data_IF_040238705216
#
_entry.id   IF_040238705216
#
_cell.length_a   1.000
_cell.length_b   1.000
_cell.length_c   1.000
_cell.angle_alpha   90.00
_cell.angle_beta   90.00
_cell.angle_gamma   90.00
#
_symmetry.space_group_name_H-M   'P 1'
#
loop_
_entity.id
_entity.type
_entity.pdbx_description
1 polymer ?
#
# COMPACT_ATOMS: atom_id res chain seq x y z
N UNK A 1 -4.34 8.47 27.80
CA UNK A 1 -3.65 8.33 26.00
C UNK A 1 -4.00 6.99 25.21
N UNK A 2 -4.94 6.09 25.65
CA UNK A 2 -5.47 4.85 25.33
C UNK A 2 -6.61 5.43 23.65
N UNK A 3 -7.21 6.47 24.31
CA UNK A 3 -8.35 7.03 23.34
C UNK A 3 -7.58 8.17 22.84
N UNK A 4 -6.63 9.13 23.19
CA UNK A 4 -6.19 10.00 21.85
C UNK A 4 -5.52 9.06 20.88
N UNK A 5 -4.97 8.32 20.70
CA UNK A 5 -4.10 7.43 20.17
C UNK A 5 -5.22 6.79 19.07
N UNK A 6 -6.37 6.05 19.75
CA UNK A 6 -7.36 5.53 18.97
C UNK A 6 -7.58 6.52 17.96
N UNK A 7 -8.71 7.56 18.60
CA UNK A 7 -8.91 9.01 17.88
C UNK A 7 -8.05 9.56 16.62
N UNK A 8 -6.28 9.73 17.08
CA UNK A 8 -5.77 9.87 15.40
C UNK A 8 -5.74 9.03 14.88
N UNK A 9 -5.66 7.62 15.17
CA UNK A 9 -5.69 6.46 14.13
C UNK A 9 -7.41 6.55 13.26
N UNK A 10 -8.04 7.01 13.78
CA UNK A 10 -9.03 7.16 13.00
C UNK A 10 -9.25 8.50 11.98
N UNK A 11 -8.59 9.55 12.47
CA UNK A 11 -8.07 10.42 11.86
C UNK A 11 -7.17 9.81 10.05
N UNK A 12 -6.63 9.09 10.68
CA UNK A 12 -5.20 8.93 10.03
C UNK A 12 -6.06 7.73 9.09
N UNK A 13 -7.10 7.38 9.15
CA UNK A 13 -8.05 6.26 8.06
C UNK A 13 -8.54 6.85 7.10
N UNK A 14 -8.90 8.02 7.84
CA UNK A 14 -10.05 8.83 7.03
C UNK A 14 -8.81 10.18 5.76
N UNK A 15 -7.82 10.54 6.62
CA UNK A 15 -6.72 10.64 5.36
C UNK A 15 -6.62 9.88 4.25
N UNK A 16 -6.56 8.82 4.89
CA UNK A 16 -5.87 7.79 3.87
C UNK A 16 -6.68 7.09 2.90
N UNK A 17 -8.43 7.17 2.78
CA UNK A 17 -9.12 7.21 2.13
C UNK A 17 -9.50 8.13 1.53
N UNK A 18 -9.15 9.08 2.03
CA UNK A 18 -9.99 10.31 1.49
C UNK A 18 -8.86 10.52 0.23
N UNK A 19 -7.45 11.34 0.77
CA UNK A 19 -7.04 11.57 -0.52
C UNK A 19 -6.02 10.93 -1.57
N UNK A 20 -6.58 9.16 -1.32
CA UNK A 20 -6.12 8.33 -2.17
C UNK A 20 -7.46 7.69 -2.73
N UNK A 21 -8.35 8.05 -2.22
CA UNK A 21 -9.56 8.04 -3.69
C UNK A 21 -9.78 7.49 -5.09
N UNK A 22 -9.54 6.39 -5.40
CA UNK A 22 -9.37 5.89 -6.74
C UNK A 22 -7.89 5.92 -7.36
N UNK A 23 -7.33 5.75 -6.70
CA UNK A 23 -5.80 6.11 -6.92
C UNK A 23 -5.55 4.87 -6.72
N UNK A 24 -4.97 4.10 -5.52
CA UNK A 24 -4.58 2.93 -5.39
C UNK A 24 -5.47 1.90 -4.23
N UNK A 25 -5.90 1.03 -4.66
CA UNK A 25 -7.01 0.13 -3.97
C UNK A 25 -5.73 -0.41 -2.39
N UNK A 26 -4.63 -0.78 -2.51
CA UNK A 26 -4.00 -0.98 -1.49
C UNK A 26 -4.08 -0.29 -0.30
N UNK A 27 -4.31 1.50 -0.14
CA UNK A 27 -4.51 2.33 0.39
C UNK A 27 -6.06 1.97 1.10
N UNK A 28 -7.05 1.58 0.56
CA UNK A 28 -7.95 1.06 0.81
C UNK A 28 -7.67 0.05 2.35
N UNK A 29 -7.23 -1.20 2.16
CA UNK A 29 -6.71 -1.73 3.14
C UNK A 29 -5.84 -1.36 4.27
N UNK A 30 -5.40 -0.43 4.15
CA UNK A 30 -4.64 0.30 5.26
C UNK A 30 -5.67 1.23 6.21
N UNK A 31 -6.29 1.69 5.49
CA UNK A 31 -6.81 2.86 5.71
C UNK A 31 -8.03 1.65 6.36
N UNK A 32 -8.89 0.77 6.21
CA UNK A 32 -9.60 0.03 6.65
C UNK A 32 -8.81 -0.87 7.80
N UNK A 33 -7.40 -0.97 7.88
CA UNK A 33 -6.64 -1.44 8.74
C UNK A 33 -6.94 -0.84 10.22
N UNK A 34 -6.17 0.53 9.92
CA UNK A 34 -6.05 1.70 10.84
C UNK A 34 -7.73 1.74 11.53
N UNK A 35 -8.75 1.96 10.82
CA UNK A 35 -9.98 2.19 11.22
C UNK A 35 -10.46 1.35 12.73
N UNK A 36 -10.44 -0.08 11.57
CA UNK A 36 -10.71 -1.30 12.98
C UNK A 36 -9.72 -1.52 14.03
N UNK A 37 -8.53 -1.40 13.85
CA UNK A 37 -7.61 -1.42 14.92
C UNK A 37 -7.74 -0.59 16.04
N UNK A 38 -8.24 0.67 15.45
CA UNK A 38 -8.32 2.55 16.58
C UNK A 38 -10.04 2.21 16.88
N UNK A 39 -10.66 1.16 16.31
CA UNK A 39 -12.47 1.11 17.20
C UNK A 39 -12.29 0.07 17.96
N UNK A 40 -11.53 -1.30 17.95
CA UNK A 40 -10.66 -1.90 19.24
C UNK A 40 -9.74 -1.28 20.11
N UNK A 41 -9.53 0.16 19.81
CA UNK A 41 -8.56 0.78 21.07
C UNK A 41 -9.84 1.38 21.39
N UNK A 42 -11.25 2.26 20.94
CA UNK A 42 -11.98 2.67 21.51
C UNK A 42 -12.79 2.03 22.66
N UNK A 43 -12.64 0.64 22.07
CA UNK A 43 -13.39 -0.39 22.56
C UNK A 43 -13.09 -0.85 24.06
N UNK A 44 -11.69 -0.67 23.94
CA UNK A 44 -10.52 -1.14 25.02
C UNK A 44 -10.57 0.24 26.22
N UNK A 45 -10.85 1.79 25.74
CA UNK A 45 -10.84 2.77 26.54
C UNK A 45 -12.12 2.76 27.09
N UNK A 46 -13.26 2.19 26.27
CA UNK A 46 -14.42 2.15 26.82
C UNK A 46 -14.78 1.23 28.09
N UNK A 47 -13.96 0.22 27.92
CA UNK A 47 -14.19 -0.65 28.72
C UNK A 47 -13.17 -0.39 30.27
N UNK A 48 -12.30 -0.67 30.11
CA UNK A 48 -11.47 -0.42 30.88
C UNK A 48 -10.64 1.03 32.07
N UNK A 49 -11.42 2.12 31.05
CA UNK A 49 -10.96 3.58 31.42
C UNK A 49 -12.14 4.53 31.25
N UNK A 50 -13.08 4.43 30.58
CA UNK A 50 -13.99 5.47 30.81
C UNK A 50 -15.15 5.64 31.76
N UNK A 51 -14.89 4.66 32.63
CA UNK A 51 -16.47 4.64 33.83
C UNK A 51 -17.22 4.90 32.96
N UNK A 52 -18.24 5.07 32.23
CA UNK A 52 -19.07 5.63 31.15
C UNK A 52 -20.20 4.53 30.76
N UNK A 53 -21.18 4.28 31.53
CA UNK A 53 -22.45 3.38 31.35
C UNK A 53 -22.72 3.46 29.26
N UNK A 54 -22.64 4.79 29.07
CA UNK A 54 -22.84 5.66 28.10
C UNK A 54 -22.47 4.25 26.47
N UNK A 55 -20.85 5.03 26.87
CA UNK A 55 -20.04 3.98 25.69
C UNK A 55 -19.62 2.52 25.88
N UNK A 56 -19.91 2.18 27.17
CA UNK A 56 -19.93 0.76 27.60
C UNK A 56 -20.74 0.12 26.78
N UNK A 57 -21.82 0.28 26.73
CA UNK A 57 -23.31 0.00 26.54
C UNK A 57 -23.25 0.37 24.43
N UNK A 58 -22.62 1.23 23.51
CA UNK A 58 -22.42 1.33 22.39
C UNK A 58 -21.42 0.76 22.20
N UNK A 59 -20.32 0.19 22.47
CA UNK A 59 -18.86 0.26 22.21
C UNK A 59 -18.72 -1.75 22.23
N UNK A 60 -19.40 -2.07 23.85
CA UNK A 60 -18.88 -3.32 24.14
C UNK A 60 -20.21 -4.38 23.12
N UNK A 61 -19.45 -5.57 22.64
CA UNK A 61 -19.67 -6.44 21.58
C UNK A 61 -20.23 -6.11 20.39
N UNK A 62 -20.88 -5.03 20.16
CA UNK A 62 -21.65 -4.67 18.95
C UNK A 62 -20.96 -4.57 17.59
N UNK A 63 -19.52 -3.98 18.07
CA UNK A 63 -18.09 -3.85 16.44
C UNK A 63 -17.52 -5.13 16.85
N UNK A 64 -17.98 -5.87 17.49
CA UNK A 64 -16.76 -7.05 18.13
C UNK A 64 -16.50 -8.16 16.83
N UNK A 65 -17.29 -8.34 16.03
CA UNK A 65 -17.60 -8.75 14.55
C UNK A 65 -16.15 -8.31 13.58
N UNK A 66 -16.35 -6.82 13.92
CA UNK A 66 -15.27 -6.18 13.11
C UNK A 66 -13.54 -6.45 13.34
N UNK A 67 -13.58 -7.02 14.38
CA UNK A 67 -12.29 -6.71 15.00
C UNK A 67 -11.35 -8.25 14.59
N UNK A 68 -12.14 -9.37 13.79
CA UNK A 68 -11.67 -10.46 13.05
C UNK A 68 -11.22 -10.09 11.83
N UNK A 69 -12.06 -8.83 10.70
CA UNK A 69 -11.48 -8.24 9.94
C UNK A 69 -9.95 -7.95 9.82
N UNK A 70 -9.28 -7.11 11.30
CA UNK A 70 -7.84 -6.53 11.16
C UNK A 70 -7.53 -7.98 10.39
N UNK A 71 -6.87 -9.23 10.90
CA UNK A 71 -5.99 -9.64 10.34
C UNK A 71 -5.74 -9.99 8.68
N UNK A 72 -7.11 -10.19 8.14
CA UNK A 72 -7.44 -10.50 6.65
C UNK A 72 -7.33 -8.80 5.78
N UNK A 73 -7.67 -7.77 6.57
CA UNK A 73 -7.36 -6.60 5.82
C UNK A 73 -5.47 -6.67 6.31
N UNK A 74 -5.17 -6.49 6.95
CA UNK A 74 -3.62 -6.84 6.83
C UNK A 74 -3.07 -6.87 5.97
N UNK A 75 -3.31 -9.00 5.60
CA UNK A 75 -2.70 -9.69 4.58
C UNK A 75 -3.20 -9.02 3.50
N UNK A 76 -4.60 -8.71 3.33
CA UNK A 76 -4.53 -8.03 1.79
C UNK A 76 -4.30 -6.70 1.14
N UNK A 77 -3.50 -5.95 2.14
CA UNK A 77 -2.58 -4.76 2.49
C UNK A 77 -1.28 -4.97 1.69
N UNK A 78 -0.57 -6.23 2.52
CA UNK A 78 0.92 -6.59 2.54
C UNK A 78 0.51 -7.24 1.04
N UNK A 79 -0.09 -8.23 0.86
CA UNK A 79 0.17 -8.96 -0.40
C UNK A 79 -0.41 -7.76 -1.84
N UNK A 80 -0.79 -6.65 -1.58
CA UNK A 80 -1.61 -5.73 -2.48
C UNK A 80 -0.01 -4.99 -3.04
N UNK A 81 0.85 -4.78 -1.42
CA UNK A 81 1.57 -4.28 -1.88
C UNK A 81 2.68 -4.92 -2.74
N UNK A 82 2.89 -6.38 -2.12
CA UNK A 82 3.87 -6.87 -2.96
C UNK A 82 3.88 -7.15 -3.78
N UNK A 83 2.77 -7.50 -4.12
CA UNK A 83 2.62 -8.13 -5.51
C UNK A 83 1.54 -7.09 -6.78
N UNK A 84 2.03 -5.84 -6.13
CA UNK A 84 1.29 -5.11 -6.94
C UNK A 84 0.18 -5.03 -7.58
N UNK A 85 -0.77 -6.19 -6.98
CA UNK A 85 -2.14 -6.64 -7.37
C UNK A 85 -3.63 -6.48 -6.28
N UNK A 86 -3.77 -5.59 -6.04
CA UNK A 86 -4.67 -5.11 -5.10
C UNK A 86 -5.91 -6.07 -5.28
N UNK A 87 -6.23 -6.66 -6.35
CA UNK A 87 -7.63 -6.77 -6.51
C UNK A 87 -8.11 -7.92 -5.62
N UNK A 88 -9.19 -7.90 -4.90
CA UNK A 88 -9.61 -9.20 -4.19
C UNK A 88 -10.06 -10.27 -5.24
N UNK A 89 -9.66 -11.53 -4.99
CA UNK A 89 -9.89 -12.51 -5.10
C UNK A 89 -11.07 -13.49 -4.83
N UNK A 90 -11.83 -14.53 -5.35
CA UNK A 90 -12.94 -15.24 -5.14
C UNK A 90 -12.54 -15.78 -3.61
N UNK A 91 -11.77 -16.61 -3.36
CA UNK A 91 -11.24 -17.20 -2.40
C UNK A 91 -10.59 -16.54 -1.27
N UNK A 92 -10.30 -15.01 -1.60
CA UNK A 92 -10.47 -13.65 -0.49
C UNK A 92 -11.79 -13.72 0.37
N UNK A 93 -13.02 -14.39 0.08
CA UNK A 93 -13.81 -14.27 0.70
C UNK A 93 -14.23 -15.18 1.94
N UNK A 94 -13.48 -16.08 1.70
CA UNK A 94 -13.16 -17.27 3.08
C UNK A 94 -12.52 -16.21 3.97
N UNK A 95 -11.93 -15.53 3.94
CA UNK A 95 -11.32 -14.70 5.02
C UNK A 95 -12.20 -14.07 5.91
N UNK A 96 -13.39 -13.88 5.07
CA UNK A 96 -14.50 -13.07 5.97
C UNK A 96 -15.34 -13.92 6.92
N UNK A 97 -15.56 -15.24 6.89
CA UNK A 97 -16.20 -16.40 7.45
C UNK A 97 -16.06 -15.98 9.43
N UNK A 98 -14.57 -15.70 9.54
CA UNK A 98 -14.45 -15.60 11.20
C UNK A 98 -15.58 -14.39 11.43
N UNK A 99 -15.46 -13.40 10.73
CA UNK A 99 -16.46 -12.18 11.25
C UNK A 99 -17.64 -12.18 10.64
N UNK A 100 -18.29 -13.20 10.14
CA UNK A 100 -20.07 -13.77 9.53
C UNK A 100 -20.01 -14.57 10.92
N UNK A 101 -19.55 -15.47 10.95
CA UNK A 101 -19.53 -16.44 12.39
C UNK A 101 -19.70 -15.70 13.62
N UNK A 102 -19.17 -14.72 13.77
CA UNK A 102 -19.12 -13.89 15.65
C UNK A 102 -20.16 -13.24 15.06
N UNK A 103 -20.50 -12.07 13.69
CA UNK A 103 -21.34 -11.17 13.55
C UNK A 103 -22.91 -12.19 14.03
N UNK A 104 -23.10 -13.56 13.07
CA UNK A 104 -24.61 -13.77 13.63
C UNK A 104 -24.32 -14.93 14.89
N UNK A 105 -23.85 -14.73 15.33
CA UNK A 105 -23.25 -15.40 16.79
C UNK A 105 -23.78 -14.06 18.15
N UNK A 106 -23.56 -13.16 17.64
CA UNK A 106 -23.61 -11.70 18.47
C UNK A 106 -25.01 -11.03 18.24
N UNK A 107 -25.82 -11.75 16.96
CA UNK A 107 -26.82 -10.97 16.56
C UNK A 107 -28.05 -10.49 17.88
N UNK A 108 -28.53 -11.84 18.95
CA UNK A 108 -29.10 -11.71 20.23
C UNK A 108 -28.68 -10.36 20.94
N UNK A 109 -27.40 -10.14 21.18
CA UNK A 109 -27.12 -8.97 22.06
C UNK A 109 -27.00 -8.01 21.02
N UNK A 110 -26.91 -7.71 19.62
CA UNK A 110 -27.07 -6.76 18.86
C UNK A 110 -28.15 -5.99 18.63
N UNK A 111 -29.17 -6.88 18.42
CA UNK A 111 -30.45 -6.67 18.53
C UNK A 111 -31.43 -6.34 19.75
N UNK A 112 -30.74 -6.80 20.96
CA UNK A 112 -31.11 -6.74 22.22
C UNK A 112 -31.52 -5.13 22.66
N UNK A 113 -32.69 -4.83 23.71
CA UNK A 113 -33.21 -3.67 23.69
C UNK A 113 -31.81 -2.83 24.21
N UNK A 114 -31.58 -1.29 24.05
CA UNK A 114 -30.92 -0.48 24.38
C UNK A 114 -30.90 -0.09 26.20
N UNK A 115 -31.97 -0.57 26.52
CA UNK A 115 -32.55 -1.02 27.90
C UNK A 115 -31.81 -2.03 28.49
N UNK A 116 -31.51 -3.12 28.11
CA UNK A 116 -30.80 -4.45 28.73
C UNK A 116 -29.07 -4.29 28.04
N UNK A 117 -28.56 -3.10 27.40
CA UNK A 117 -27.50 -2.84 26.99
C UNK A 117 -26.83 -2.20 28.07
N UNK A 118 -27.70 -1.23 28.62
CA UNK A 118 -27.56 -0.03 29.74
C UNK A 118 -27.18 -1.23 31.02
N UNK A 119 -27.96 -2.20 31.42
CA UNK A 119 -28.06 -3.02 32.51
C UNK A 119 -26.94 -4.29 32.25
N UNK A 120 -26.24 -4.22 31.17
CA UNK A 120 -24.87 -5.15 31.28
C UNK A 120 -23.77 -3.85 31.04
N UNK A 121 -23.73 -2.93 30.71
CA UNK A 121 -22.67 -2.20 30.90
C UNK A 121 -22.51 -1.38 32.25
N UNK A 122 -24.03 -1.34 32.94
CA UNK A 122 -23.87 -0.74 34.15
C UNK A 122 -22.76 -1.68 35.25
N UNK A 123 -23.03 -3.53 34.69
CA UNK A 123 -22.55 -4.05 35.54
C UNK A 123 -20.99 -4.36 35.04
N UNK A 124 -20.92 -3.90 33.99
CA UNK A 124 -19.49 -3.92 33.86
C UNK A 124 -18.46 -2.81 34.24
N UNK A 125 -19.56 -1.58 34.00
CA UNK A 125 -18.58 -0.50 34.74
C UNK A 125 -18.41 -0.82 36.51
N UNK A 126 -19.23 -1.50 37.28
CA UNK A 126 -19.02 -1.74 38.56
C UNK A 126 -18.03 -2.50 38.75
N UNK A 127 -17.92 -3.86 38.11
CA UNK A 127 -17.08 -4.47 37.98
C UNK A 127 -16.37 -5.09 36.53
N UNK A 128 -15.56 -4.93 36.20
CA UNK A 128 -15.01 -5.26 34.88
C UNK A 128 -14.52 -6.48 34.63
N UNK A 129 -14.28 -7.77 35.55
CA UNK A 129 -14.03 -9.09 35.30
C UNK A 129 -15.68 -9.21 34.60
N UNK A 130 -16.93 -9.18 35.23
CA UNK A 130 -18.14 -9.38 34.79
C UNK A 130 -18.10 -9.83 32.99
N UNK A 131 -17.05 -8.96 32.48
CA UNK A 131 -17.01 -9.47 31.17
C UNK A 131 -16.22 -10.82 30.59
N UNK A 132 -15.24 -11.51 32.14
CA UNK A 132 -14.67 -12.68 31.62
C UNK A 132 -16.19 -13.89 31.73
N UNK A 133 -17.05 -13.48 32.35
CA UNK A 133 -17.85 -14.42 33.34
C UNK A 133 -19.32 -14.56 32.38
N UNK A 134 -19.80 -13.33 31.80
CA UNK A 134 -21.44 -13.18 30.74
C UNK A 134 -20.99 -13.88 29.44
N UNK A 135 -21.48 -14.06 29.32
CA UNK A 135 -22.09 -14.98 27.64
C UNK A 135 -22.34 -13.81 26.77
N UNK A 136 -22.21 -13.04 26.11
CA UNK A 136 -21.94 -12.32 24.78
C UNK A 136 -22.86 -12.65 24.07
N UNK A 137 -22.40 -13.98 23.38
CA UNK A 137 -22.84 -14.48 21.84
C UNK A 137 -22.91 -15.89 22.43
N UNK A 138 -24.12 -16.96 21.13
CA UNK A 138 -24.07 -17.96 21.42
C UNK A 138 -23.11 -18.78 21.25
N UNK A 139 -22.22 -18.21 20.76
CA UNK A 139 -20.72 -19.23 20.88
C UNK A 139 -20.23 -19.55 22.06
N UNK A 140 -20.24 -18.68 23.25
CA UNK A 140 -20.17 -18.88 24.60
C UNK A 140 -21.22 -19.94 25.42
N UNK A 141 -22.22 -20.42 24.73
CA UNK A 141 -22.86 -21.03 24.74
C UNK A 141 -22.59 -22.64 24.65
N UNK A 142 -21.78 -23.00 23.64
CA UNK A 142 -21.26 -24.14 22.91
C UNK A 142 -19.40 -24.10 23.21
N UNK A 143 -18.71 -22.81 23.50
CA UNK A 143 -17.45 -22.64 23.86
C UNK A 143 -17.31 -22.75 25.02
N UNK A 144 -16.14 -22.49 25.75
CA UNK A 144 -15.87 -22.02 26.52
C UNK A 144 -15.54 -20.13 26.30
N UNK A 145 -16.17 -19.07 27.17
CA UNK A 145 -15.72 -17.85 27.05
C UNK A 145 -14.26 -17.46 26.70
N UNK A 146 -13.45 -18.09 27.13
CA UNK A 146 -11.96 -17.53 27.70
C UNK A 146 -11.51 -18.21 25.83
N UNK A 147 -12.29 -19.30 25.22
CA UNK A 147 -11.70 -19.99 24.05
C UNK A 147 -12.17 -18.89 22.86
N UNK A 148 -13.64 -18.07 23.01
CA UNK A 148 -13.98 -17.15 22.39
C UNK A 148 -12.77 -15.78 22.53
N UNK A 149 -12.68 -15.50 23.41
CA UNK A 149 -11.65 -14.19 24.15
C UNK A 149 -11.05 -14.48 22.90
N UNK A 150 -9.59 -15.64 22.66
CA UNK A 150 -8.40 -16.06 22.77
C UNK A 150 -8.80 -16.07 21.16
N UNK A 151 -9.76 -16.15 20.46
CA UNK A 151 -10.10 -16.45 18.86
C UNK A 151 -9.44 -15.29 18.32
N UNK A 152 -9.57 -14.35 18.67
CA UNK A 152 -9.45 -13.11 17.83
C UNK A 152 -7.95 -12.97 17.96
N UNK A 153 -7.29 -12.58 18.98
CA UNK A 153 -6.03 -12.50 18.90
C UNK A 153 -4.94 -13.48 18.10
N UNK A 154 -5.71 -14.92 18.64
CA UNK A 154 -4.87 -15.81 17.69
C UNK A 154 -5.01 -15.58 16.33
N UNK A 155 -6.75 -15.27 15.75
CA UNK A 155 -6.60 -15.31 14.40
C UNK A 155 -5.54 -14.06 13.98
N UNK A 156 -5.82 -13.14 14.53
CA UNK A 156 -5.07 -11.91 13.91
C UNK A 156 -3.28 -12.22 14.13
N UNK A 157 -2.91 -12.95 14.74
CA UNK A 157 -1.76 -13.25 14.95
C UNK A 157 -1.19 -14.24 14.08
N UNK A 158 -2.45 -15.17 13.25
CA UNK A 158 -1.87 -16.59 12.33
C UNK A 158 -1.57 -15.14 10.93
N UNK A 159 -2.67 -14.05 11.02
CA UNK A 159 -2.92 -13.16 9.55
C UNK A 159 -1.36 -12.53 9.77
N UNK A 160 -1.04 -12.18 10.94
CA UNK A 160 0.47 -11.08 11.18
C UNK A 160 1.63 -12.33 10.48
N UNK A 161 1.53 -13.55 11.43
CA UNK A 161 2.90 -14.26 10.65
C UNK A 161 2.85 -14.39 9.19
N UNK A 162 1.54 -15.35 8.71
CA UNK A 162 1.71 -14.72 7.35
C UNK A 162 1.99 -13.89 6.46
N UNK A 163 1.44 -12.70 6.74
CA UNK A 163 2.25 -11.49 6.18
C UNK A 163 3.61 -11.23 6.29
N UNK A 164 4.39 -11.60 7.52
CA UNK A 164 5.59 -11.84 7.62
C UNK A 164 6.43 -12.85 6.86
N UNK A 165 5.49 -13.58 6.79
CA UNK A 165 6.38 -14.81 6.12
C UNK A 165 5.99 -14.15 4.41
N UNK A 166 5.01 -13.73 3.80
CA UNK A 166 5.00 -13.17 2.16
C UNK A 166 6.01 -12.29 2.23
N UNK A 167 6.24 -11.20 3.17
CA UNK A 167 7.17 -10.05 3.22
C UNK A 167 8.88 -11.52 3.01
N UNK A 168 9.05 -11.47 4.10
CA UNK A 168 10.62 -12.84 4.06
C UNK A 168 10.79 -13.14 2.87
N UNK A 169 9.87 -13.97 2.34
CA UNK A 169 9.55 -14.37 0.78
C UNK A 169 10.11 -13.69 -0.20
N UNK A 170 9.41 -12.19 -0.07
CA UNK A 170 9.77 -11.53 -1.12
C UNK A 170 11.64 -10.91 -1.24
N UNK A 171 11.53 -10.62 0.27
CA UNK A 171 13.13 -10.16 0.37
C UNK A 171 14.07 -11.24 -0.05
N UNK A 172 13.86 -12.96 0.60
CA UNK A 172 14.69 -13.78 0.04
C UNK A 172 15.10 -14.14 -1.54
N UNK A 173 13.33 -13.76 -2.28
CA UNK A 173 13.68 -13.28 -3.74
C UNK A 173 14.21 -12.10 -4.41
N UNK A 174 14.61 -11.24 -3.42
CA UNK A 174 15.06 -9.87 -4.37
C UNK A 174 16.34 -9.77 -4.55
N UNK A 175 17.23 -10.72 -3.36
CA UNK A 175 18.54 -10.49 -3.24
C UNK A 175 19.31 -11.56 -4.26
N UNK A 176 18.62 -12.48 -5.08
CA UNK A 176 18.50 -12.43 -6.36
C UNK A 176 18.85 -11.58 -7.64
N UNK A 177 17.92 -10.88 -7.11
CA UNK A 177 18.12 -9.51 -8.45
C UNK A 177 18.64 -7.96 -8.01
N UNK A 178 19.59 -7.62 -9.04
CA UNK A 178 19.97 -6.29 -8.64
C UNK A 178 19.42 -5.38 -8.68
N UNK A 179 18.77 -4.89 -8.45
CA UNK A 179 17.45 -3.09 -8.89
C UNK A 179 17.49 -2.85 -7.38
N UNK A 180 18.31 -1.66 -7.61
CA UNK A 180 18.55 -0.50 -6.07
C UNK A 180 17.42 0.65 -6.81
N UNK A 181 17.05 1.06 -5.42
CA UNK A 181 16.70 2.43 -5.06
C UNK A 181 15.17 3.09 -4.14
N UNK A 182 14.20 2.48 -5.09
CA UNK A 182 12.54 2.86 -4.80
C UNK A 182 12.44 1.57 -3.77
N UNK A 183 12.61 0.45 -3.98
CA UNK A 183 12.32 -0.51 -3.24
C UNK A 183 12.77 -0.61 -1.85
N UNK A 184 13.58 0.05 -1.01
CA UNK A 184 14.37 0.64 -0.22
C UNK A 184 13.56 0.92 1.11
N UNK A 185 12.67 2.32 0.54
CA UNK A 185 11.64 2.88 1.39
C UNK A 185 10.05 1.85 1.65
N UNK A 186 10.22 1.14 0.47
CA UNK A 186 9.02 0.75 0.96
C UNK A 186 9.10 -0.83 1.99
N UNK A 187 10.57 -1.62 2.01
CA UNK A 187 11.29 -2.27 2.70
C UNK A 187 11.17 -1.71 3.73
N UNK A 188 11.90 -0.56 3.80
CA UNK A 188 11.56 0.07 5.32
C UNK A 188 10.31 0.38 5.80
N UNK A 189 9.59 1.05 5.55
CA UNK A 189 7.73 1.02 5.77
C UNK A 189 7.08 -0.17 6.28
N UNK A 190 7.15 -1.19 5.46
CA UNK A 190 6.97 -2.43 5.36
C UNK A 190 7.93 -3.45 7.45
N UNK A 191 9.25 -2.90 6.74
CA UNK A 191 9.38 -3.74 8.02
C UNK A 191 9.00 -2.88 9.64
N UNK A 192 8.99 -1.29 9.58
CA UNK A 192 8.42 -0.57 10.83
C UNK A 192 7.12 -1.03 11.14
N UNK A 193 6.12 -0.96 9.72
CA UNK A 193 4.95 -1.50 10.23
C UNK A 193 4.41 -2.88 10.45
N UNK A 194 5.50 -3.82 10.25
CA UNK A 194 5.28 -5.06 10.49
C UNK A 194 5.54 -5.48 12.01
N UNK A 195 6.71 -4.79 12.20
CA UNK A 195 7.15 -4.64 13.80
C UNK A 195 6.42 -4.28 15.39
N UNK A 196 5.96 -3.03 14.64
CA UNK A 196 5.11 -2.37 15.57
C UNK A 196 3.43 -3.22 15.73
N UNK A 197 2.77 -3.95 14.72
CA UNK A 197 2.06 -4.30 14.46
C UNK A 197 2.33 -5.70 15.35
N UNK A 198 3.07 -6.53 14.96
CA UNK A 198 3.75 -7.83 15.86
C UNK A 198 3.52 -7.52 17.54
N UNK A 199 4.09 -6.33 17.62
CA UNK A 199 4.15 -6.27 19.09
C UNK A 199 2.44 -6.16 19.78
N UNK A 200 2.24 -5.49 19.07
CA UNK A 200 0.53 -5.14 19.49
C UNK A 200 0.30 -5.94 19.83
N UNK A 201 -0.03 -7.38 18.39
CA UNK A 201 -0.77 -8.17 18.68
C UNK A 201 -0.24 -9.28 19.33
N UNK A 202 1.27 -9.58 19.88
CA UNK A 202 1.62 -10.10 20.85
C UNK A 202 1.36 -10.34 22.26
N UNK A 203 1.38 -8.94 22.20
CA UNK A 203 1.37 -8.29 23.76
C UNK A 203 -0.54 -8.22 24.40
N UNK A 204 -1.46 -8.23 23.08
CA UNK A 204 -2.80 -8.16 23.43
C UNK A 204 -2.98 -9.66 23.81
N UNK A 205 -2.23 -10.78 22.75
CA UNK A 205 -2.65 -12.28 22.80
C UNK A 205 -2.31 -12.87 24.28
N UNK A 206 -1.10 -12.67 24.65
CA UNK A 206 -0.19 -12.64 26.16
C UNK A 206 -1.00 -12.20 27.23
N UNK A 207 -1.76 -10.95 27.21
CA UNK A 207 -2.41 -10.31 28.11
C UNK A 207 -3.64 -11.04 28.16
N UNK A 208 -4.64 -11.22 26.90
CA UNK A 208 -5.84 -12.12 26.88
C UNK A 208 -5.29 -13.49 27.50
N UNK A 209 -4.68 -14.07 27.31
CA UNK A 209 -4.15 -15.36 27.57
C UNK A 209 -3.84 -15.20 29.24
N UNK A 210 -3.20 -14.29 29.70
CA UNK A 210 -2.99 -14.74 31.23
C UNK A 210 -4.45 -14.24 31.67
N UNK A 211 -4.86 -13.47 31.61
CA UNK A 211 -6.19 -13.29 32.12
C UNK A 211 -7.37 -14.19 32.37
N UNK A 212 -7.62 -14.72 31.10
CA UNK A 212 -9.02 -15.35 30.81
C UNK A 212 -8.40 -17.48 30.89
N UNK A 213 -7.03 -17.72 31.37
CA UNK A 213 -6.57 -18.70 31.45
C UNK A 213 -6.08 -19.13 32.77
N UNK A 214 -4.88 -17.66 32.76
CA UNK A 214 -4.53 -17.74 34.07
C UNK A 214 -5.10 -17.41 35.18
N UNK A 215 -6.11 -16.78 34.85
CA UNK A 215 -6.94 -15.98 35.82
C UNK A 215 -6.85 -14.53 36.58
N UNK A 216 -5.45 -13.91 35.29
CA UNK A 216 -5.04 -12.81 35.96
C UNK A 216 -5.52 -11.79 36.21
N UNK A 217 -5.09 -10.67 36.93
CA UNK A 217 -5.86 -9.21 36.60
C UNK A 217 -4.90 -8.24 35.52
N UNK A 218 -4.31 -9.15 34.64
CA UNK A 218 -2.99 -8.48 33.93
C UNK A 218 -3.96 -7.42 32.44
N UNK A 219 -5.32 -8.00 32.06
CA UNK A 219 -5.67 -7.16 30.94
C UNK A 219 -6.37 -6.16 31.73
N UNK A 220 -6.60 -6.13 32.64
CA UNK A 220 -7.54 -5.03 33.38
C UNK A 220 -6.95 -4.03 34.49
N UNK A 221 -5.38 -4.53 34.79
CA UNK A 221 -4.68 -3.88 35.23
C UNK A 221 -3.64 -2.69 34.30
N UNK A 222 -3.14 -1.74 34.62
CA UNK A 222 -1.82 -1.04 34.50
C UNK A 222 -0.54 -1.46 34.86
N UNK A 223 -0.24 -2.70 33.54
CA UNK A 223 1.35 -3.26 33.55
C UNK A 223 2.17 -2.91 32.73
N UNK A 224 3.36 -3.45 32.73
CA UNK A 224 4.51 -4.11 31.84
C UNK A 224 3.91 -4.22 30.25
N UNK A 225 3.00 -4.96 30.17
CA UNK A 225 2.27 -5.52 29.03
C UNK A 225 1.29 -4.35 28.12
N UNK A 226 0.58 -3.53 28.88
CA UNK A 226 -0.11 -2.97 28.93
C UNK A 226 0.95 -1.62 27.97
N UNK A 227 1.80 -0.80 28.74
CA UNK A 227 2.88 -0.59 28.30
C UNK A 227 3.49 -0.69 27.08
N UNK A 228 3.81 -1.54 26.96
CA UNK A 228 4.39 -1.81 25.63
C UNK A 228 3.32 -2.35 24.16
N UNK A 229 2.17 -2.79 24.68
CA UNK A 229 1.49 -2.11 23.58
C UNK A 229 0.88 -0.61 23.41
N UNK A 230 0.76 -0.06 24.27
CA UNK A 230 0.73 1.52 24.09
C UNK A 230 1.81 1.82 23.25
N UNK A 231 3.44 1.56 23.38
CA UNK A 231 4.15 1.75 22.78
C UNK A 231 3.99 1.50 21.22
N UNK A 232 3.92 -0.12 21.12
CA UNK A 232 3.15 -0.72 19.88
C UNK A 232 2.53 -0.19 19.11
N UNK A 233 0.77 0.74 19.36
CA UNK A 233 0.51 1.40 18.82
C UNK A 233 0.90 2.89 18.45
N UNK A 234 1.49 3.48 19.52
CA UNK A 234 2.01 4.63 18.89
C UNK A 234 2.95 4.65 18.05
N UNK A 235 4.17 3.46 17.84
CA UNK A 235 4.97 3.12 16.87
C UNK A 235 4.04 2.66 15.41
N UNK A 236 3.08 2.03 15.98
CA UNK A 236 2.11 1.92 14.58
C UNK A 236 2.04 3.18 13.89
N UNK A 237 0.87 3.84 14.72
CA UNK A 237 0.00 5.52 14.02
C UNK A 237 0.89 6.69 13.95
N UNK A 238 2.40 6.54 14.17
CA UNK A 238 3.39 7.28 13.99
C UNK A 238 3.97 7.11 12.75
N UNK A 239 3.95 5.99 12.22
CA UNK A 239 5.20 5.16 11.44
C UNK A 239 4.80 5.96 9.62
N UNK A 240 2.99 6.20 9.66
CA UNK A 240 2.87 6.72 7.82
C UNK A 240 3.34 8.68 7.96
N UNK A 241 3.44 8.63 8.69
CA UNK A 241 4.25 10.24 8.72
C UNK A 241 6.03 10.14 9.01
N UNK A 242 6.51 9.07 9.46
CA UNK A 242 8.02 8.91 9.25
C UNK A 242 8.10 8.48 7.74
N UNK A 243 7.62 7.96 7.06
CA UNK A 243 7.14 7.40 5.59
C UNK A 243 5.86 8.25 5.27
N UNK A 244 6.09 9.44 4.78
CA UNK A 244 4.84 10.46 4.37
C UNK A 244 4.85 10.04 2.69
N UNK A 245 5.38 9.41 1.93
CA UNK A 245 4.80 9.09 0.84
C UNK A 245 3.64 7.89 0.51
N UNK A 246 3.47 7.11 2.21
CA UNK A 246 2.66 6.23 2.46
C UNK A 246 1.16 6.71 2.07
N UNK A 247 1.07 8.22 2.81
CA UNK A 247 -0.42 9.01 3.21
C UNK A 247 -0.90 9.39 1.80
N UNK A 248 0.60 9.86 0.70
CA UNK A 248 -0.23 10.36 -0.45
C UNK A 248 -0.15 8.85 -1.29
N UNK A 249 -0.06 7.62 -1.39
CA UNK A 249 -0.21 6.23 -2.01
C UNK A 249 0.81 5.87 -2.09
N UNK A 250 2.04 4.97 -1.86
CA UNK A 250 3.25 4.81 -1.98
C UNK A 250 3.28 4.85 -3.58
N UNK A 251 4.48 5.42 -3.96
CA UNK A 251 5.17 5.72 -5.19
C UNK A 251 4.67 4.21 -5.90
N UNK A 252 4.25 4.22 -6.79
CA UNK A 252 3.71 3.53 -8.08
C UNK A 252 5.55 2.75 -7.93
N UNK A 253 5.89 1.66 -7.52
CA UNK A 253 7.68 1.22 -7.72
C UNK A 253 7.08 0.99 -9.70
N UNK A 254 7.39 1.86 -10.22
CA UNK A 254 7.34 1.53 -11.91
C UNK A 254 7.84 -0.10 -11.89
N UNK A 255 7.28 -0.60 -11.84
CA UNK A 255 7.82 -2.29 -12.24
C UNK A 255 9.32 -1.87 -12.56
N UNK A 256 10.24 -2.44 -11.64
CA UNK A 256 11.60 -2.18 -12.49
C UNK A 256 11.48 -2.50 -13.55
N UNK A 257 11.39 -1.16 -14.64
CA UNK A 257 11.51 -1.30 -16.30
C UNK A 257 12.88 -2.20 -15.87
N UNK A 258 12.43 -3.86 -16.00
CA UNK A 258 12.85 -5.05 -16.41
C UNK A 258 13.04 -4.30 -17.56
N UNK A 259 15.10 -3.79 -17.65
CA UNK A 259 14.88 -4.15 -18.66
C UNK A 259 15.24 -5.79 -18.65
N UNK A 260 14.14 -6.10 -19.10
CA UNK A 260 13.96 -7.14 -20.01
C UNK A 260 15.26 -7.26 -21.38
N UNK A 261 16.47 -7.27 -20.58
CA UNK A 261 17.38 -7.76 -21.53
C UNK A 261 16.64 -9.06 -22.36
N UNK A 262 16.61 -8.71 -23.50
CA UNK A 262 16.49 -9.50 -24.69
C UNK A 262 16.68 -11.11 -24.58
N UNK A 263 17.20 -11.47 -23.38
CA UNK A 263 17.23 -12.98 -22.59
C UNK A 263 16.06 -13.39 -22.16
N UNK A 264 15.37 -12.77 -21.62
CA UNK A 264 14.08 -13.43 -20.89
C UNK A 264 12.89 -13.48 -21.35
N UNK A 265 13.11 -12.64 -22.86
CA UNK A 265 12.07 -13.05 -23.73
C UNK A 265 12.58 -14.72 -24.43
N UNK A 266 13.47 -15.23 -24.38
CA UNK A 266 13.70 -16.44 -24.58
C UNK A 266 13.36 -18.05 -24.12
N UNK A 267 12.61 -17.22 -22.98
CA UNK A 267 12.00 -18.63 -21.82
C UNK A 267 10.74 -18.70 -21.44
N UNK A 268 10.14 -18.03 -22.85
CA UNK A 268 8.46 -18.59 -22.86
C UNK A 268 8.55 -19.68 -23.29
N UNK A 269 7.79 -21.11 -22.72
CA UNK A 269 7.58 -22.53 -23.17
C UNK A 269 7.44 -22.21 -24.32
N UNK A 270 8.43 -22.58 -25.57
CA UNK A 270 8.19 -23.03 -27.13
C UNK A 270 7.28 -24.45 -26.73
N UNK A 271 5.84 -23.81 -27.18
CA UNK A 271 5.20 -24.55 -28.51
C UNK A 271 5.95 -24.54 -29.44
N UNK A 272 7.06 -25.92 -30.14
CA UNK A 272 7.26 -26.53 -31.15
C UNK A 272 6.40 -26.05 -32.03
N UNK A 273 7.35 -24.55 -32.87
CA UNK A 273 6.66 -24.05 -33.95
C UNK A 273 6.94 -22.76 -34.83
N UNK A 274 8.49 -23.37 -35.14
CA UNK A 274 9.02 -22.28 -36.13
C UNK A 274 9.69 -20.98 -36.11
N UNK A 275 10.91 -20.78 -35.42
CA UNK A 275 11.57 -19.73 -35.30
C UNK A 275 11.71 -18.90 -36.60
N UNK A 276 10.73 -18.38 -37.14
CA UNK A 276 10.87 -17.26 -37.77
C UNK A 276 11.15 -15.66 -36.99
N UNK A 277 12.46 -15.42 -37.37
CA UNK A 277 12.46 -14.01 -36.95
C UNK A 277 11.46 -13.47 -38.24
N UNK A 278 11.06 -12.37 -37.48
CA UNK A 278 9.95 -11.87 -38.47
C UNK A 278 10.58 -10.74 -39.87
N UNK A 279 10.88 -11.31 -40.52
CA UNK A 279 11.31 -10.54 -41.79
C UNK A 279 10.81 -9.20 -42.31
N UNK A 280 9.96 -8.34 -41.30
CA UNK A 280 9.52 -6.95 -41.93
C UNK A 280 9.74 -6.76 -43.18
N UNK A 281 8.87 -6.58 -43.78
CA UNK A 281 9.63 -5.76 -45.09
C UNK A 281 9.45 -4.01 -44.69
N UNK A 282 10.47 -3.71 -45.88
CA UNK A 282 11.35 -2.47 -45.59
C UNK A 282 9.94 -1.22 -45.53
N UNK A 283 9.40 -2.02 -46.37
CA UNK A 283 7.79 -0.42 -46.41
C UNK A 283 6.79 -0.95 -44.69
N UNK A 284 6.85 -1.72 -44.86
CA UNK A 284 6.20 -1.76 -43.29
C UNK A 284 7.09 -1.13 -41.82
N UNK A 285 8.46 -1.26 -41.83
CA UNK A 285 9.12 -0.55 -41.16
C UNK A 285 9.02 0.96 -41.29
N UNK A 286 8.76 1.55 -42.38
CA UNK A 286 9.27 2.71 -42.44
C UNK A 286 7.40 3.38 -42.31
N UNK A 287 6.14 2.80 -42.26
CA UNK A 287 5.22 3.23 -41.59
C UNK A 287 5.32 2.73 -39.93
N UNK A 288 5.61 2.15 -39.64
CA UNK A 288 6.18 2.18 -38.34
C UNK A 288 6.73 3.37 -38.12
N UNK A 289 7.60 3.77 -38.55
CA UNK A 289 8.11 4.63 -38.01
C UNK A 289 7.95 6.03 -38.19
N UNK A 290 7.08 6.44 -39.29
CA UNK A 290 6.06 7.20 -39.68
C UNK A 290 5.25 7.19 -38.54
N UNK A 291 4.17 6.20 -38.11
CA UNK A 291 3.34 6.53 -36.81
C UNK A 291 3.76 6.98 -36.04
N UNK A 292 5.30 6.18 -35.35
CA UNK A 292 5.58 6.44 -33.95
C UNK A 292 6.19 7.85 -34.08
N UNK A 293 7.26 8.93 -35.19
CA UNK A 293 7.13 10.04 -35.30
C UNK A 293 6.67 10.98 -35.03
N UNK A 294 5.16 10.96 -36.04
CA UNK A 294 3.76 11.48 -35.85
C UNK A 294 3.22 11.58 -34.35
N UNK A 295 2.93 10.57 -34.04
CA UNK A 295 2.39 10.35 -32.50
C UNK A 295 3.38 11.30 -31.13
N UNK A 296 4.52 11.18 -31.78
CA UNK A 296 5.50 11.42 -30.81
C UNK A 296 5.63 12.88 -31.06
N UNK A 297 5.98 13.63 -32.09
CA UNK A 297 5.74 14.73 -32.52
C UNK A 297 4.39 15.80 -32.63
N UNK A 298 3.53 15.03 -32.75
CA UNK A 298 2.40 16.11 -33.13
C UNK A 298 1.16 15.88 -32.38
N UNK A 299 1.36 14.43 -31.36
CA UNK A 299 0.59 14.17 -30.15
C UNK A 299 1.36 14.51 -29.11
N UNK A 300 2.54 14.69 -29.16
CA UNK A 300 3.35 14.84 -27.88
C UNK A 300 2.76 13.51 -26.82
N UNK A 301 2.63 12.33 -26.91
CA UNK A 301 2.33 11.42 -26.48
C UNK A 301 3.35 11.12 -25.27
N UNK A 302 4.93 11.28 -25.88
CA UNK A 302 5.73 11.14 -24.81
C UNK A 302 5.48 12.03 -23.26
N UNK A 303 4.41 12.74 -23.52
CA UNK A 303 4.12 13.66 -22.14
C UNK A 303 3.44 13.47 -21.28
N UNK A 304 2.79 11.41 -21.53
CA UNK A 304 2.12 10.93 -20.60
C UNK A 304 2.71 10.08 -19.92
N UNK A 305 3.17 10.58 -18.67
CA UNK A 305 3.64 9.93 -17.86
C UNK A 305 4.06 8.62 -17.30
N UNK A 306 2.95 7.86 -17.82
CA UNK A 306 2.66 6.17 -17.51
C UNK A 306 2.75 5.26 -18.70
N UNK A 307 3.45 6.43 -19.77
CA UNK A 307 3.61 6.06 -21.31
C UNK A 307 4.70 4.75 -21.24
N UNK A 308 4.81 3.73 -21.57
CA UNK A 308 5.47 2.38 -21.81
C UNK A 308 5.29 1.64 -23.50
N UNK A 309 6.45 0.52 -23.82
CA UNK A 309 5.91 0.23 -25.27
C UNK A 309 4.77 -0.33 -25.70
N UNK A 310 3.84 -1.18 -24.84
CA UNK A 310 2.45 -1.78 -24.86
C UNK A 310 1.77 -0.78 -25.27
N UNK A 311 1.36 0.43 -23.97
CA UNK A 311 0.63 1.05 -24.05
C UNK A 311 0.84 2.28 -25.36
N UNK A 312 2.14 2.57 -25.87
CA UNK A 312 2.47 3.14 -27.16
C UNK A 312 1.94 2.55 -28.21
N UNK A 313 1.94 1.12 -28.29
CA UNK A 313 1.76 -0.09 -29.56
C UNK A 313 0.12 0.15 -29.85
N UNK A 314 -0.40 0.40 -28.54
CA UNK A 314 -1.96 0.65 -28.67
C UNK A 314 -2.87 1.50 -29.02
N UNK A 315 -1.91 2.88 -28.65
CA UNK A 315 -2.04 4.54 -29.06
C UNK A 315 -1.82 5.08 -31.04
N UNK A 316 -0.96 3.59 -31.20
CA UNK A 316 -0.85 4.01 -32.54
C UNK A 316 -0.87 2.72 -33.52
N UNK A 317 -1.95 1.47 -32.56
CA UNK A 317 -2.58 0.40 -33.43
C UNK A 317 -1.75 -0.29 -33.86
N UNK A 318 -0.26 -0.75 -33.44
CA UNK A 318 0.56 -1.79 -34.28
C UNK A 318 0.50 -2.82 -33.00
N UNK A 319 0.97 -3.99 -33.23
CA UNK A 319 1.37 -5.10 -32.17
C UNK A 319 2.82 -4.64 -31.38
N UNK A 320 2.71 -5.04 -30.50
CA UNK A 320 3.62 -4.56 -29.48
C UNK A 320 5.09 -4.91 -29.80
N UNK A 321 5.00 -6.43 -30.32
CA UNK A 321 6.30 -7.10 -30.58
C UNK A 321 6.76 -6.74 -32.19
N UNK A 322 6.04 -5.96 -32.75
CA UNK A 322 6.66 -5.34 -34.25
C UNK A 322 7.60 -4.13 -33.79
N UNK A 323 6.66 -3.21 -32.64
CA UNK A 323 7.34 -1.87 -32.10
C UNK A 323 8.49 -2.43 -31.66
N UNK A 324 8.47 -3.33 -30.70
CA UNK A 324 9.56 -4.24 -29.84
C UNK A 324 11.06 -4.54 -31.04
N UNK A 325 10.55 -4.47 -31.94
CA UNK A 325 11.54 -5.06 -33.33
C UNK A 325 12.22 -3.71 -33.93
N UNK A 326 11.22 -2.79 -33.98
CA UNK A 326 11.83 -1.76 -34.97
C UNK A 326 12.64 -1.07 -33.85
N UNK A 327 12.50 -0.83 -32.61
CA UNK A 327 13.54 0.48 -31.37
C UNK A 327 14.24 -0.82 -31.67
N UNK A 328 14.35 -2.38 -31.37
CA UNK A 328 16.10 -3.11 -31.60
C UNK A 328 16.70 -3.03 -32.86
N UNK A 329 15.97 -3.37 -33.58
CA UNK A 329 16.73 -3.43 -34.81
C UNK A 329 16.80 -2.27 -35.70
N UNK A 330 15.89 -1.11 -35.91
CA UNK A 330 16.21 -0.03 -36.82
C UNK A 330 16.44 1.19 -36.47
N UNK A 331 15.74 1.41 -35.18
CA UNK A 331 16.32 2.08 -34.00
C UNK A 331 17.78 2.03 -33.67
N UNK A 332 18.10 1.44 -33.04
CA UNK A 332 19.69 0.36 -32.03
C UNK A 332 19.06 1.02 -31.08
N UNK A 333 18.23 1.68 -30.12
CA UNK A 333 17.53 2.18 -28.91
C UNK A 333 16.79 1.59 -28.03
N UNK A 334 16.35 2.03 -26.91
CA UNK A 334 15.33 1.03 -26.11
C UNK A 334 14.42 2.50 -26.29
N UNK A 335 12.99 1.73 -26.51
CA UNK A 335 11.80 2.81 -26.39
C UNK A 335 11.79 3.79 -25.29
N UNK A 336 12.36 3.22 -23.61
CA UNK A 336 12.62 4.33 -23.32
C UNK A 336 13.76 5.57 -23.30
N UNK A 337 14.31 5.07 -23.89
CA UNK A 337 15.93 5.92 -24.39
C UNK A 337 15.03 6.75 -25.61
N UNK A 338 14.64 6.47 -26.36
CA UNK A 338 13.65 7.38 -27.21
C UNK A 338 12.77 8.29 -26.84
N UNK A 339 11.92 7.64 -25.64
CA UNK A 339 11.06 8.63 -25.19
C UNK A 339 11.43 9.42 -24.09
N UNK A 340 12.58 9.55 -23.61
CA UNK A 340 13.63 9.85 -22.69
C UNK A 340 14.02 10.89 -23.96
N UNK A 341 14.51 11.16 -24.85
CA UNK A 341 15.03 12.03 -25.49
C UNK A 341 13.58 12.98 -25.85
N UNK A 342 13.14 12.70 -26.07
CA UNK A 342 11.91 13.41 -26.67
C UNK A 342 11.55 14.24 -25.65
N UNK A 343 11.17 13.41 -24.35
CA UNK A 343 11.15 14.72 -23.18
C UNK A 343 11.86 15.43 -22.91
N UNK A 344 13.13 15.23 -22.94
CA UNK A 344 14.44 16.09 -22.43
C UNK A 344 14.05 17.49 -23.94
N UNK A 345 14.04 16.89 -24.90
CA UNK A 345 14.32 17.97 -25.85
C UNK A 345 12.94 19.50 -25.68
N UNK A 346 11.95 18.56 -25.16
CA UNK A 346 10.76 19.62 -24.87
C UNK A 346 11.16 19.84 -23.78
N UNK A 347 11.63 19.85 -22.41
CA UNK A 347 12.31 20.61 -21.28
C UNK A 347 13.79 21.62 -22.10
N UNK A 348 14.31 21.11 -22.48
CA UNK A 348 15.07 22.12 -22.91
C UNK A 348 14.16 23.30 -23.82
N UNK A 349 13.02 23.47 -24.67
CA UNK A 349 12.67 23.91 -25.00
C UNK A 349 11.58 25.13 -23.99
N UNK A 350 11.28 24.53 -23.20
CA UNK A 350 10.64 24.40 -21.65
C UNK A 350 11.90 26.19 -21.18
N UNK A 351 13.12 25.54 -21.25
CA UNK A 351 13.69 26.11 -20.56
C UNK A 351 14.41 27.49 -21.43
N UNK A 352 14.46 27.20 -22.99
CA UNK A 352 14.70 28.37 -23.95
C UNK A 352 14.02 29.16 -23.98
N UNK A 353 12.75 28.83 -23.72
CA UNK A 353 11.22 29.79 -24.04
C UNK A 353 11.17 30.87 -22.26
N UNK A 354 11.91 30.91 -21.68
CA UNK A 354 12.31 31.62 -20.34
C UNK A 354 10.83 30.89 -19.23
N UNK A 355 10.58 30.40 -19.70
CA UNK A 355 9.39 29.74 -18.70
C UNK A 355 9.91 29.24 -17.65
N UNK A 356 11.37 29.48 -17.06
CA UNK A 356 11.84 28.81 -16.38
C UNK A 356 12.00 30.40 -14.92
N UNK A 357 11.45 31.36 -15.22
CA UNK A 357 11.72 32.71 -14.53
C UNK A 357 10.70 32.65 -13.67
N UNK A 358 9.39 31.37 -13.57
CA UNK A 358 8.26 31.15 -12.80
C UNK A 358 7.98 29.50 -13.00
N UNK A 359 8.46 28.90 -12.87
CA UNK A 359 8.96 27.43 -13.22
C UNK A 359 9.83 26.57 -12.89
N UNK A 360 10.19 26.05 -11.04
CA UNK A 360 11.11 25.42 -10.63
C UNK A 360 11.63 24.24 -12.52
N UNK A 361 12.82 23.81 -11.97
CA UNK A 361 13.40 22.88 -12.99
C UNK A 361 12.83 21.05 -12.71
N UNK A 362 11.86 21.33 -11.44
CA UNK A 362 11.36 20.01 -11.20
C UNK A 362 10.15 20.27 -11.78
N UNK A 363 9.61 21.16 -11.96
CA UNK A 363 8.24 21.50 -12.23
C UNK A 363 8.62 21.11 -13.96
N UNK A 364 9.35 21.73 -14.46
CA UNK A 364 9.94 21.53 -15.68
C UNK A 364 10.05 20.07 -16.18
N UNK A 365 10.78 18.85 -15.22
CA UNK A 365 10.60 17.67 -15.37
C UNK A 365 9.55 17.40 -15.44
N UNK A 366 8.45 17.74 -14.57
CA UNK A 366 6.79 17.16 -14.70
C UNK A 366 6.17 17.32 -15.63
N UNK A 367 6.20 18.60 -16.64
CA UNK A 367 5.74 19.23 -17.36
C UNK A 367 6.34 18.56 -18.67
N UNK A 368 7.21 18.20 -19.23
CA UNK A 368 7.89 16.85 -19.64
C UNK A 368 7.69 15.83 -19.49
N UNK A 369 6.76 15.40 -18.67
CA UNK A 369 6.29 14.33 -18.84
C UNK A 369 7.48 13.02 -17.84
N UNK A 370 8.07 13.47 -16.62
CA UNK A 370 8.79 12.66 -15.75
C UNK A 370 8.04 12.64 -14.71
N UNK A 371 7.51 11.18 -14.42
CA UNK A 371 7.44 11.09 -12.68
C UNK A 371 7.78 11.88 -12.35
N UNK A 372 9.66 11.82 -11.87
CA UNK A 372 10.28 12.72 -10.92
C UNK A 372 11.15 13.39 -10.72
N UNK A 373 11.45 14.26 -9.73
CA UNK A 373 12.99 15.14 -10.38
C UNK A 373 14.16 14.31 -10.50
N UNK A 374 14.32 12.95 -9.80
CA UNK A 374 15.68 12.29 -9.83
C UNK A 374 15.45 11.59 -11.18
N UNK A 375 14.57 10.99 -12.05
CA UNK A 375 14.27 10.08 -13.14
C UNK A 375 14.75 11.59 -14.33
N UNK A 376 14.23 12.93 -14.05
CA UNK A 376 14.53 13.99 -14.97
C UNK A 376 15.44 14.56 -14.61
N UNK A 377 16.55 14.51 -13.85
CA UNK A 377 18.15 15.35 -13.65
C UNK A 377 18.61 13.68 -14.35
N UNK A 378 18.09 12.63 -14.23
CA UNK A 378 19.34 11.39 -14.86
C UNK A 378 19.13 11.60 -16.07
N UNK A 379 17.80 11.37 -16.78
CA UNK A 379 18.00 11.22 -17.89
C UNK A 379 18.39 12.43 -18.86
N UNK A 380 17.98 13.57 -18.27
CA UNK A 380 18.63 14.84 -19.09
C UNK A 380 20.55 15.11 -18.62
N UNK A 381 21.00 14.25 -17.77
CA UNK A 381 22.37 13.88 -17.53
C UNK A 381 22.81 12.91 -18.76
N UNK A 382 22.13 11.75 -18.61
CA UNK A 382 22.33 10.71 -20.04
C UNK A 382 22.49 11.53 -21.60
N UNK A 383 21.47 12.65 -21.82
CA UNK A 383 21.07 12.99 -23.06
C UNK A 383 21.90 14.28 -23.14
N UNK A 384 22.38 14.98 -22.21
CA UNK A 384 23.04 16.20 -22.78
C UNK A 384 24.29 16.26 -21.85
N UNK A 385 25.19 15.37 -21.19
CA UNK A 385 25.99 15.20 -20.54
C UNK A 385 26.26 16.00 -19.14
N UNK A 386 25.53 16.91 -18.97
CA UNK A 386 25.39 18.06 -17.99
C UNK A 386 23.98 17.71 -17.44
N UNK A 387 23.88 18.05 -15.99
CA UNK A 387 23.02 18.55 -15.32
C UNK A 387 21.90 19.85 -15.62
N UNK A 388 20.71 19.71 -15.78
CA UNK A 388 19.70 20.91 -15.97
C UNK A 388 20.27 21.90 -15.46
N UNK A 389 20.25 22.42 -13.98
CA UNK A 389 21.08 23.29 -13.73
C UNK A 389 22.09 23.65 -14.30
N UNK A 390 23.68 23.31 -15.11
CA UNK A 390 24.49 23.27 -15.45
C UNK A 390 23.99 23.77 -17.02
N UNK A 391 22.66 23.33 -17.46
CA UNK A 391 22.47 23.90 -18.87
C UNK A 391 21.47 25.10 -18.79
N UNK A 392 20.45 25.63 -17.69
CA UNK A 392 20.00 26.77 -17.62
C UNK A 392 21.66 27.79 -17.60
N UNK A 393 22.40 27.61 -16.11
CA UNK A 393 23.31 28.81 -16.24
C UNK A 393 24.07 28.92 -17.60
N UNK A 394 24.36 27.73 -18.61
CA UNK A 394 25.12 27.62 -19.88
C UNK A 394 24.13 29.13 -20.70
N UNK A 395 22.55 28.57 -20.67
CA UNK A 395 21.94 29.30 -21.49
C UNK A 395 22.21 30.88 -21.07
N UNK A 396 21.92 31.26 -19.72
CA UNK A 396 21.68 32.77 -19.14
C UNK A 396 22.84 33.67 -19.62
N UNK A 397 24.26 32.94 -19.48
CA UNK A 397 25.32 32.90 -19.76
C UNK A 397 25.75 33.66 -21.27
N UNK A 398 25.22 32.83 -22.40
CA UNK A 398 25.29 33.02 -23.93
C UNK A 398 23.87 33.65 -24.24
N UNK A 399 23.11 34.29 -23.16
CA UNK A 399 21.88 35.63 -23.49
C UNK A 399 22.46 36.98 -23.23
N UNK A 400 23.21 37.01 -22.60
CA UNK A 400 23.65 38.26 -22.07
C UNK A 400 24.73 38.67 -23.45
N UNK A 401 24.20 40.06 -23.69
CA UNK A 401 24.74 40.73 -24.85
C UNK A 401 26.32 41.40 -24.14
N UNK A 402 27.19 41.44 -25.35
CA UNK A 402 28.50 41.21 -24.86
C UNK A 402 28.85 43.10 -25.06
#
# INVERSE_FOLDING_TARGET
MLLYLSLSGIFLSVILLSFNAGKLRSTYYLGAFFFFISLHGVNQYALLHSKSVFLVSIFSTNFTFLYYLIGPVLYWYIRGVLTDNSRLRKTDLLHLIPSLVYLTASLPYILSSYAFKVQIATAIVKDVSFVGTYKFTVLSEIFSISSVFLSRPILILAYSLWSIALFISYLIRKENKLVFSNQSFMTKWLSFFLAFQFILIATYLISTFKTFIEHSDVFFTLNLLQIIAAAGMTGLFISPFMFPGILYGLPHVPEPVINVQVEEIMDLPSEEGKKSTPNLEAEYLLAIQQKADSSMREFQTFLKSDLNLNRFADIIELPAHHLAYYFREVKKQSFNDYCNECRIEYAKSLILDGKTGDLTLEAVGILSGFTNRSTFFRAFKKVEDISPGAFLVKMNQASLPA
#
